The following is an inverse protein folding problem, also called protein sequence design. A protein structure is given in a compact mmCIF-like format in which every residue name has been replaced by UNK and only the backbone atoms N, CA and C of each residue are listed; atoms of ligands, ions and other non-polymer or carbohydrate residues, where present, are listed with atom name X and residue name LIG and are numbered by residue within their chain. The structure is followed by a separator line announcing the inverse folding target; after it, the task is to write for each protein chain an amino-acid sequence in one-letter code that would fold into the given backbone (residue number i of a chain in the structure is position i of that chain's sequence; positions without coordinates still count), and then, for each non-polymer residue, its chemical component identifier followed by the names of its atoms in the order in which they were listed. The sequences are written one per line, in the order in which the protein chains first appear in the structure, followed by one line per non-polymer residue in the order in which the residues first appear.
data_IF_120279863262
#
_entry.id   IF_120279863262
#
_cell.length_a   1.000
_cell.length_b   1.000
_cell.length_c   1.000
_cell.angle_alpha   90.00
_cell.angle_beta   90.00
_cell.angle_gamma   90.00
#
_symmetry.space_group_name_H-M   'P 1'
#
loop_
_entity.id
_entity.type
_entity.pdbx_description
1 polymer ?
#
# COMPACT_ATOMS: atom_id res chain seq x y z
N UNK A 1 8.19 -14.37 8.71
CA UNK A 1 8.69 -13.38 8.34
C UNK A 1 9.47 -12.50 7.46
N UNK A 2 11.05 -12.77 6.72
CA UNK A 2 11.94 -12.69 6.32
C UNK A 2 11.41 -12.50 4.48
N UNK A 3 10.44 -13.85 4.52
CA UNK A 3 9.50 -14.01 2.74
C UNK A 3 8.70 -12.17 3.15
N UNK A 4 7.65 -12.16 3.82
CA UNK A 4 7.09 -10.76 4.03
C UNK A 4 7.96 -9.44 3.98
N UNK A 5 8.67 -9.63 4.80
CA UNK A 5 9.42 -8.05 4.82
C UNK A 5 10.48 -8.10 3.12
N UNK A 6 10.87 -8.95 2.27
CA UNK A 6 11.13 -9.06 1.05
C UNK A 6 9.80 -8.55 0.40
N UNK A 7 9.12 -9.25 0.87
CA UNK A 7 7.94 -8.93 -0.14
C UNK A 7 7.72 -7.46 -0.24
N UNK A 8 7.10 -6.74 0.65
CA UNK A 8 6.91 -5.80 0.89
C UNK A 8 8.43 -4.38 0.62
N UNK A 9 9.07 -5.14 0.99
CA UNK A 9 9.90 -4.12 0.26
C UNK A 9 10.40 -4.13 -0.86
N UNK A 10 10.03 -5.25 -2.15
CA UNK A 10 10.34 -5.61 -3.86
C UNK A 10 9.22 -5.43 -4.03
N UNK A 11 7.82 -5.02 -3.39
CA UNK A 11 6.56 -4.64 -4.30
C UNK A 11 6.52 -3.63 -4.71
N UNK A 12 6.84 -3.28 -5.53
CA UNK A 12 7.15 -1.36 -6.44
C UNK A 12 5.48 -1.37 -6.09
N UNK A 13 4.46 -2.07 -6.89
CA UNK A 13 2.96 -1.43 -6.09
C UNK A 13 2.61 -1.04 -4.51
N UNK A 14 3.26 -1.41 -4.21
CA UNK A 14 2.68 -1.40 -2.98
C UNK A 14 3.77 0.01 -1.94
N UNK A 15 4.74 0.07 -2.49
CA UNK A 15 5.47 1.39 -2.24
C UNK A 15 5.02 2.56 -2.53
N UNK A 16 5.02 2.19 -4.27
CA UNK A 16 4.35 3.88 -4.28
C UNK A 16 3.07 4.11 -3.98
N UNK A 17 2.17 3.06 -3.81
CA UNK A 17 1.09 3.49 -3.19
C UNK A 17 1.41 4.35 -2.02
N UNK A 18 2.47 3.57 -1.05
CA UNK A 18 2.32 3.73 0.41
C UNK A 18 3.15 5.46 0.33
N UNK A 19 4.41 5.62 -0.98
CA UNK A 19 4.49 6.67 -0.82
C UNK A 19 3.76 7.67 -1.07
N UNK A 20 2.31 7.61 -2.01
CA UNK A 20 2.01 8.12 -2.62
C UNK A 20 1.15 8.44 -1.42
N UNK A 21 0.84 8.12 -0.49
CA UNK A 21 -0.28 8.50 0.99
C UNK A 21 0.92 9.06 1.88
N UNK A 22 2.05 9.01 2.25
CA UNK A 22 2.43 9.53 3.09
C UNK A 22 2.90 10.48 2.60
N UNK A 23 2.55 11.02 1.61
CA UNK A 23 3.63 12.04 0.71
C UNK A 23 3.13 13.74 1.37
N UNK A 24 2.60 13.92 1.47
CA UNK A 24 2.33 15.29 2.04
C UNK A 24 1.89 14.94 3.67
N UNK A 25 2.00 13.95 4.49
CA UNK A 25 2.30 13.77 6.05
C UNK A 25 2.98 13.97 6.87
N UNK A 26 2.88 14.88 7.37
CA UNK A 26 4.12 15.49 8.09
C UNK A 26 4.58 15.02 9.26
N UNK A 27 3.39 14.58 10.10
CA UNK A 27 3.34 13.99 11.38
C UNK A 27 3.67 12.26 11.77
N UNK A 28 5.35 12.09 12.06
CA UNK A 28 4.48 10.28 12.13
C UNK A 28 3.74 9.57 12.97
N UNK A 29 2.53 10.22 13.29
CA UNK A 29 1.62 9.87 14.07
C UNK A 29 0.72 9.21 12.72
N UNK A 30 0.52 9.87 12.18
CA UNK A 30 0.10 10.08 10.96
C UNK A 30 0.09 8.86 9.95
N UNK A 31 1.33 9.17 9.79
CA UNK A 31 1.88 7.85 8.65
C UNK A 31 1.44 6.54 9.44
N UNK A 32 1.71 6.53 10.61
CA UNK A 32 1.69 5.06 11.49
C UNK A 32 0.06 4.74 11.56
N UNK A 33 -0.14 5.34 11.51
CA UNK A 33 -2.08 5.24 11.52
C UNK A 33 -2.55 4.91 9.97
N UNK A 34 -2.04 5.42 9.11
CA UNK A 34 -2.22 5.07 7.57
C UNK A 34 -1.54 3.85 7.18
N UNK A 35 -0.51 3.69 7.36
CA UNK A 35 0.08 2.36 7.06
C UNK A 35 -0.22 1.13 7.99
N UNK A 36 -0.65 1.20 9.52
CA UNK A 36 -1.58 0.20 10.09
C UNK A 36 -2.89 0.02 9.39
N UNK A 37 -3.76 0.89 9.36
CA UNK A 37 -4.73 0.70 8.43
C UNK A 37 -4.82 0.03 7.20
N UNK A 38 -3.81 0.28 5.99
CA UNK A 38 -2.90 -1.01 4.86
C UNK A 38 -2.99 -1.90 5.37
N UNK A 39 -2.26 -2.08 6.61
CA UNK A 39 -1.61 -3.48 7.47
C UNK A 39 -2.93 -4.49 7.36
N UNK A 40 -3.84 -3.81 8.23
CA UNK A 40 -4.84 -4.71 8.75
C UNK A 40 -5.65 -4.78 7.26
N UNK A 41 -5.90 -3.41 6.54
CA UNK A 41 -6.41 -4.09 5.24
C UNK A 41 -6.05 -5.75 4.67
N UNK A 42 -4.74 -5.06 4.19
CA UNK A 42 -3.82 -6.38 3.77
C UNK A 42 -3.90 -7.48 4.54
N UNK A 43 -3.68 -7.59 5.84
CA UNK A 43 -3.72 -9.11 6.07
C UNK A 43 -5.25 -9.86 6.57
N UNK A 44 -6.37 -8.61 6.62
CA UNK A 44 -7.48 -9.45 6.74
C UNK A 44 -7.81 -10.65 5.46
N UNK A 45 -7.64 -9.67 3.91
CA UNK A 45 -7.81 -10.46 2.85
C UNK A 45 -6.59 -11.89 2.28
N UNK A 46 -5.29 -11.51 2.44
CA UNK A 46 -4.71 -12.38 2.51
C UNK A 46 -4.85 -13.81 3.46
N UNK A 47 -5.15 -13.37 4.51
CA UNK A 47 -5.90 -14.34 5.38
C UNK A 47 -7.10 -15.15 5.05
N UNK A 48 -8.18 -14.31 4.97
CA UNK A 48 -8.98 -15.17 4.44
C UNK A 48 -9.07 -15.29 3.19
N UNK A 49 -8.43 -14.80 2.12
CA UNK A 49 -8.31 -15.67 0.37
C UNK A 49 -7.78 -16.60 0.62
N UNK A 50 -6.60 -17.16 1.47
CA UNK A 50 -6.33 -17.82 1.68
C UNK A 50 -6.42 -19.44 1.89
N UNK A 51 -7.32 -19.29 3.31
CA UNK A 51 -8.02 -19.96 4.00
C UNK A 51 -9.15 -20.10 3.47
N UNK A 52 -10.29 -19.37 2.79
CA UNK A 52 -11.04 -19.59 1.91
C UNK A 52 -10.57 -19.85 0.35
N UNK A 53 -10.00 -19.78 0.26
CA UNK A 53 -9.27 -21.04 -1.08
C UNK A 53 -9.92 -19.82 -2.49
N UNK A 54 -10.07 -18.46 -2.22
CA UNK A 54 -11.03 -17.71 -3.01
C UNK A 54 -9.85 -17.47 -4.45
N UNK A 55 -10.23 -18.11 -5.50
CA UNK A 55 -9.79 -17.71 -6.80
C UNK A 55 -10.35 -16.39 -7.47
N UNK A 56 -9.52 -15.65 -7.87
CA UNK A 56 -10.15 -14.35 -8.28
C UNK A 56 -8.92 -14.08 -9.48
N UNK A 57 -9.73 -13.14 -10.56
CA UNK A 57 -8.68 -12.96 -11.40
C UNK A 57 -7.97 -12.07 -11.16
N UNK A 58 -6.33 -12.75 -11.62
CA UNK A 58 -5.33 -12.02 -10.60
C UNK A 58 -5.08 -10.82 -11.41
N UNK A 59 -4.81 -10.30 -12.89
CA UNK A 59 -5.55 -9.47 -13.66
C UNK A 59 -6.11 -8.02 -13.34
N UNK A 60 -7.62 -8.49 -12.76
CA UNK A 60 -7.96 -7.56 -12.30
C UNK A 60 -7.69 -6.42 -11.08
N UNK A 61 -7.09 -8.18 -10.15
CA UNK A 61 -6.71 -7.41 -8.76
C UNK A 61 -5.37 -6.82 -9.05
N UNK A 62 -4.41 -6.62 -10.13
CA UNK A 62 -3.20 -6.00 -10.27
C UNK A 62 -4.36 -4.55 -10.78
N UNK A 63 -4.74 -5.01 -11.76
CA UNK A 63 -5.10 -3.33 -12.89
C UNK A 63 -6.12 -2.38 -11.25
N UNK A 64 -6.84 -2.88 -10.56
CA UNK A 64 -7.20 -2.18 -9.07
C UNK A 64 -5.90 -1.80 -8.13
N UNK A 65 -5.40 -2.60 -8.07
CA UNK A 65 -3.95 -2.16 -7.55
C UNK A 65 -2.77 -0.85 -8.13
N UNK A 66 -2.90 -1.27 -9.21
CA UNK A 66 -2.36 0.11 -10.29
C UNK A 66 -3.38 1.48 -10.25
N UNK A 67 -4.46 1.25 -10.07
CA UNK A 67 -5.27 2.21 -9.74
C UNK A 67 -5.57 3.01 -8.84
N UNK A 68 -4.99 2.26 -7.45
CA UNK A 68 -4.99 2.85 -6.33
C UNK A 68 -4.00 3.98 -6.01
N UNK A 69 -2.93 3.72 -6.35
CA UNK A 69 -1.66 4.77 -7.24
C UNK A 69 -2.38 5.78 -7.93
N UNK A 70 -2.89 5.72 -9.11
CA UNK A 70 -3.49 7.02 -9.61
C UNK A 70 -4.68 7.65 -8.67
N UNK A 71 -5.37 6.52 -8.11
CA UNK A 71 -6.39 7.53 -7.28
C UNK A 71 -5.63 8.73 -6.68
N UNK A 72 -4.69 7.85 -5.46
CA UNK A 72 -4.12 8.89 -4.88
C UNK A 72 -3.49 9.60 -5.03
N UNK A 73 -2.24 9.91 -5.67
CA UNK A 73 -1.78 10.85 -7.18
C UNK A 73 -2.38 11.74 -7.26
N UNK A 74 -3.94 11.55 -8.07
CA UNK A 74 -5.27 12.16 -7.94
C UNK A 74 -5.42 13.59 -7.23
N UNK A 75 -6.07 12.63 -5.62
CA UNK A 75 -6.21 12.95 -4.41
C UNK A 75 -5.25 13.74 -3.92
N UNK A 76 -3.72 12.95 -4.49
CA UNK A 76 -2.62 14.36 -3.83
C UNK A 76 -2.21 15.74 -4.67
N UNK A 77 -3.34 16.18 -5.73
CA UNK A 77 -2.85 17.14 -6.61
C UNK A 77 -4.24 17.85 -6.32
N UNK A 78 -5.03 17.60 -5.46
CA UNK A 78 -6.96 18.25 -5.21
C UNK A 78 -7.50 17.80 -6.45
N UNK A 79 -7.50 16.61 -7.22
CA UNK A 79 -8.26 16.50 -8.15
C UNK A 79 -9.69 15.71 -8.36
N UNK A 80 -9.77 15.54 -6.53
CA UNK A 80 -11.07 15.10 -6.84
C UNK A 80 -12.12 16.33 -6.33
N UNK A 81 -11.68 17.36 -5.42
CA UNK A 81 -12.15 18.69 -5.13
C UNK A 81 -12.53 19.31 -6.39
N UNK A 82 -11.48 19.47 -7.11
CA UNK A 82 -11.37 20.49 -8.47
C UNK A 82 -12.63 19.77 -9.51
N UNK A 83 -12.46 18.57 -10.16
CA UNK A 83 -13.29 17.97 -10.67
C UNK A 83 -14.63 17.48 -9.98
N UNK A 84 -15.01 16.87 -8.97
CA UNK A 84 -15.70 16.16 -8.47
C UNK A 84 -16.66 17.43 -7.11
N UNK A 85 -16.29 18.40 -6.57
CA UNK A 85 -16.54 19.01 -5.68
C UNK A 85 -16.20 18.63 -4.24
N UNK A 86 -15.66 17.80 -4.19
CA UNK A 86 -15.64 16.47 -3.02
C UNK A 86 -13.99 16.29 -2.62
N UNK A 87 -14.06 16.05 -1.25
CA UNK A 87 -12.51 15.37 -1.04
C UNK A 87 -13.07 13.69 -0.44
N UNK A 88 -12.75 12.26 -0.86
CA UNK A 88 -12.44 11.46 -0.04
C UNK A 88 -12.36 11.28 0.99
N UNK A 89 -12.52 10.32 1.85
CA UNK A 89 -11.95 10.00 3.05
C UNK A 89 -10.89 8.97 3.17
N UNK A 90 -9.80 9.53 2.96
CA UNK A 90 -8.45 9.35 2.74
C UNK A 90 -7.78 7.60 3.75
N UNK A 91 -8.83 7.71 4.90
CA UNK A 91 -8.51 6.20 5.94
C UNK A 91 -9.44 4.98 5.34
N UNK A 92 -10.60 5.26 4.72
CA UNK A 92 -11.42 4.69 4.13
C UNK A 92 -10.85 4.01 2.70
N UNK A 93 -10.00 4.91 2.25
CA UNK A 93 -9.95 4.49 0.85
C UNK A 93 -8.49 3.50 1.07
N UNK A 94 -7.34 4.03 2.01
CA UNK A 94 -6.00 2.89 2.52
C UNK A 94 -6.77 1.52 2.77
N UNK A 95 -7.91 1.73 4.05
CA UNK A 95 -8.26 0.06 4.33
C UNK A 95 -8.57 -0.15 3.12
N UNK A 96 -9.62 0.29 1.92
CA UNK A 96 -10.09 -0.24 1.26
C UNK A 96 -9.30 -1.05 -0.07
N UNK A 97 -8.20 -0.61 -0.01
CA UNK A 97 -6.52 -0.43 -0.95
C UNK A 97 -6.62 -1.48 -0.46
N UNK A 98 -5.87 -1.31 0.89
CA UNK A 98 -5.25 -2.46 1.35
C UNK A 98 -5.88 -4.10 1.64
N UNK A 99 -7.21 -4.42 1.65
CA UNK A 99 -8.00 -5.33 1.00
C UNK A 99 -7.67 -5.56 -0.48
N UNK A 100 -7.47 -4.96 -1.21
CA UNK A 100 -7.54 -5.62 -2.83
C UNK A 100 -5.97 -5.77 -2.98
N UNK A 101 -4.31 -4.98 -2.43
CA UNK A 101 -3.64 -5.50 -2.39
C UNK A 101 -3.43 -6.59 -1.60
N UNK A 102 -3.77 -7.29 -0.75
CA UNK A 102 -4.19 -8.89 0.17
C UNK A 102 -4.67 -10.02 -0.41
N UNK A 103 -5.54 -9.41 -1.36
CA UNK A 103 -6.37 -10.70 -1.88
C UNK A 103 -5.40 -10.62 -3.42
N UNK A 104 -4.51 -9.62 -3.80
CA UNK A 104 -3.70 -9.81 -5.11
C UNK A 104 -2.45 -11.02 -4.61
N UNK A 105 -1.94 -10.59 -3.40
CA UNK A 105 -0.77 -11.66 -2.31
C UNK A 105 -1.62 -13.01 -2.54
N UNK A 106 -2.82 -13.36 -1.53
CA UNK A 106 -3.97 -14.24 -1.86
C UNK A 106 -3.89 -14.96 -2.84
N UNK A 107 -4.08 -14.06 -4.04
CA UNK A 107 -3.87 -15.30 -5.39
C UNK A 107 -2.57 -15.45 -5.67
N UNK A 108 -1.84 -15.10 -5.84
CA UNK A 108 -0.17 -15.69 -6.03
C UNK A 108 0.36 -16.18 -4.97
N UNK A 109 -0.25 -17.08 -4.47
CA UNK A 109 0.29 -17.39 -3.02
C UNK A 109 -0.19 -18.46 -3.22
N UNK A 110 -1.56 -18.76 -3.63
CA UNK A 110 -2.07 -19.92 -3.97
C UNK A 110 -1.30 -21.07 -5.39
N UNK A 111 -1.31 -19.83 -6.48
CA UNK A 111 -0.60 -20.69 -7.47
C UNK A 111 0.62 -21.40 -6.75
N UNK A 112 1.28 -21.46 -5.42
CA UNK A 112 2.13 -22.12 -5.06
C UNK A 112 1.71 -23.05 -3.98
N UNK A 113 2.31 -24.47 -4.15
CA UNK A 113 1.75 -25.68 -3.43
C UNK A 113 2.18 -25.07 -1.71
N UNK A 114 1.34 -24.52 -1.38
CA UNK A 114 1.36 -24.19 0.30
C UNK A 114 1.47 -26.04 0.90
N UNK A 115 2.22 -26.36 1.75
CA UNK A 115 1.93 -27.39 2.73
C UNK A 115 0.89 -26.84 3.36
N UNK A 116 0.05 -27.93 3.60
CA UNK A 116 -1.08 -27.67 4.81
C UNK A 116 -0.33 -27.66 6.02
N UNK A 117 0.58 -28.64 6.26
CA UNK A 117 0.93 -28.44 7.70
C UNK A 117 1.76 -26.93 7.85
N UNK A 118 1.32 -26.27 8.88
CA UNK A 118 1.37 -24.75 9.61
C UNK A 118 0.92 -23.53 8.86
N UNK A 119 0.08 -23.81 7.73
CA UNK A 119 -0.37 -22.93 6.50
C UNK A 119 -0.44 -21.56 7.53
N UNK A 120 -1.67 -21.56 8.77
CA UNK A 120 -1.91 -20.26 9.35
C UNK A 120 -0.80 -19.80 10.07
N UNK A 121 -0.07 -20.45 10.57
CA UNK A 121 1.27 -20.19 11.03
C UNK A 121 2.20 -19.33 10.40
N UNK A 122 2.44 -20.13 9.13
CA UNK A 122 3.11 -19.56 7.74
C UNK A 122 2.84 -18.34 7.65
N UNK A 123 1.55 -17.75 7.32
CA UNK A 123 0.89 -16.81 6.70
C UNK A 123 0.84 -15.71 7.89
N UNK A 124 0.65 -16.04 9.15
CA UNK A 124 0.78 -14.94 9.97
C UNK A 124 2.25 -14.31 10.66
N UNK A 125 3.11 -15.47 10.34
CA UNK A 125 4.61 -15.06 10.21
C UNK A 125 5.03 -14.17 8.80
N UNK A 126 3.96 -14.46 7.54
CA UNK A 126 4.75 -13.69 6.62
C UNK A 126 3.91 -12.67 7.01
N UNK A 127 2.91 -11.89 7.45
CA UNK A 127 2.13 -10.66 7.91
C UNK A 127 3.06 -9.49 8.46
N UNK A 128 3.37 -10.54 9.89
CA UNK A 128 4.40 -9.78 11.10
C UNK A 128 5.67 -9.37 9.85
N UNK A 129 5.97 -10.35 9.30
CA UNK A 129 7.31 -10.22 7.94
C UNK A 129 6.91 -8.60 7.13
N UNK A 130 5.44 -8.45 6.61
CA UNK A 130 4.99 -7.32 5.92
C UNK A 130 5.07 -6.19 6.99
N UNK A 131 4.11 -6.54 7.67
CA UNK A 131 4.57 -4.91 8.67
C UNK A 131 5.81 -4.40 9.06
N UNK A 132 6.89 -5.41 9.48
CA UNK A 132 7.95 -4.96 9.64
C UNK A 132 8.84 -4.60 8.42
N UNK A 133 8.75 -4.95 7.37
CA UNK A 133 9.21 -4.45 6.07
C UNK A 133 8.89 -3.29 5.65
N UNK A 134 7.35 -2.96 5.82
CA UNK A 134 6.67 -1.73 5.77
C UNK A 134 6.94 -0.33 6.39
N UNK A 135 7.00 -0.89 7.80
CA UNK A 135 7.80 0.20 8.83
C UNK A 135 9.11 0.36 8.22
N UNK A 136 9.91 -0.11 8.32
CA UNK A 136 11.66 0.18 7.27
C UNK A 136 11.69 0.63 5.90
N UNK A 137 10.68 0.32 5.21
CA UNK A 137 10.72 1.09 4.05
C UNK A 137 10.09 2.49 3.91
N UNK A 138 9.42 2.59 4.54
CA UNK A 138 8.16 3.97 4.76
C UNK A 138 9.39 4.91 5.80
N UNK A 139 9.95 4.61 6.84
CA UNK A 139 10.72 5.22 7.76
C UNK A 139 12.05 5.67 6.74
N UNK A 140 12.34 4.99 5.91
CA UNK A 140 13.74 5.64 4.87
C UNK A 140 12.87 6.61 3.99
N UNK A 141 11.51 6.53 3.45
CA UNK A 141 10.88 6.91 2.55
C UNK A 141 10.73 8.21 3.49
N UNK A 142 9.96 8.28 4.58
CA UNK A 142 9.87 9.18 5.24
C UNK A 142 10.60 9.84 6.05
N UNK A 143 12.12 9.77 5.86
CA UNK A 143 13.52 10.67 5.99
C UNK A 143 13.61 11.47 4.97
N UNK A 144 13.95 10.30 3.88
CA UNK A 144 13.98 11.42 2.21
C UNK A 144 12.97 12.81 2.07
N UNK A 145 11.28 12.26 2.57
CA UNK A 145 10.86 13.26 2.04
C UNK A 145 11.18 14.52 3.03
N UNK A 146 10.97 13.82 4.44
CA UNK A 146 11.29 15.07 5.20
C UNK A 146 12.40 16.57 5.12
N UNK A 147 13.87 15.28 4.47
CA UNK A 147 14.83 16.25 3.90
C UNK A 147 14.00 16.98 2.81
N UNK A 148 13.78 16.45 1.48
CA UNK A 148 13.16 17.16 0.25
C UNK A 148 12.10 18.16 0.95
N UNK A 149 11.20 18.18 1.82
CA UNK A 149 10.24 18.86 1.94
C UNK A 149 10.90 20.65 3.17
N UNK A 150 12.15 20.20 3.55
CA UNK A 150 13.08 21.14 3.85
C UNK A 150 12.99 22.37 2.58
N UNK A 151 12.96 21.94 1.13
CA UNK A 151 13.78 22.85 0.02
C UNK A 151 12.28 23.70 -0.62
N UNK A 152 12.57 24.75 -0.54
CA UNK A 152 11.57 26.24 -1.25
C UNK A 152 10.82 25.37 -2.35
N UNK A 153 11.56 24.74 -3.18
CA UNK A 153 11.05 23.98 -4.80
C UNK A 153 10.55 23.06 -4.30
N UNK A 154 9.71 21.90 -2.83
CA UNK A 154 9.23 20.72 -3.08
C UNK A 154 7.98 21.06 -3.70
N UNK A 155 6.76 21.61 -3.25
CA UNK A 155 5.92 22.50 -3.65
C UNK A 155 5.57 22.23 -5.15
N UNK A 156 6.16 22.66 -5.78
CA UNK A 156 6.72 23.20 -7.17
C UNK A 156 6.68 21.74 -7.93
N UNK A 157 8.02 20.62 -7.19
CA UNK A 157 7.92 19.72 -7.84
C UNK A 157 6.98 17.99 -7.20
N UNK A 158 6.34 18.92 -6.09
CA UNK A 158 5.68 17.68 -5.49
C UNK A 158 3.87 17.39 -6.83
N UNK A 159 3.73 18.79 -7.54
CA UNK A 159 2.56 18.45 -8.54
C UNK A 159 3.47 17.40 -9.77
N UNK A 160 4.20 17.60 -10.29
CA UNK A 160 5.14 16.95 -11.30
C UNK A 160 5.31 15.35 -10.83
N UNK A 161 5.67 15.56 -9.70
CA UNK A 161 5.96 13.92 -9.27
C UNK A 161 4.76 13.30 -8.99
N UNK A 162 3.54 13.87 -8.61
CA UNK A 162 2.31 12.99 -8.55
C UNK A 162 1.48 13.35 -9.77
N UNK A 163 2.02 13.65 -10.53
CA UNK A 163 1.35 13.67 -11.82
C UNK A 163 2.22 12.48 -12.47
N UNK A 164 3.51 12.33 -12.52
CA UNK A 164 4.40 11.46 -12.99
C UNK A 164 4.04 9.75 -12.22
N UNK A 165 3.58 10.02 -10.94
CA UNK A 165 2.99 8.63 -10.63
C UNK A 165 1.62 8.09 -10.96
N UNK A 166 0.95 8.99 -11.63
CA UNK A 166 -0.22 8.40 -12.32
C UNK A 166 -0.13 7.97 -13.81
N UNK A 167 0.96 8.16 -14.48
CA UNK A 167 1.71 7.41 -15.54
C UNK A 167 2.31 6.03 -15.51
#
# INVERSE_FOLDING_TARGET
IYLGAKHMVTGYDHLLFLVGVIFFLYRPKHVVQYVTLFAIGHSITLLFGVLADLQVNAYIIDAIIGLSIVYKAFENIDGFKRVLGFEPNTKIAVFVFGLFHGLGLATKLQEFTISDNGLVTNIISFNVGVEIGQILALSAVFIVLSVWRSNASYLRHAFVTNTALMT
#
